data_IF_119622079895
#
_entry.id   IF_119622079895
#
_cell.length_a   1.000
_cell.length_b   1.000
_cell.length_c   1.000
_cell.angle_alpha   90.00
_cell.angle_beta   90.00
_cell.angle_gamma   90.00
#
_symmetry.space_group_name_H-M   'P 1'
#
loop_
_entity.id
_entity.type
_entity.pdbx_description
1 polymer ?
#
# COMPACT_ATOMS: atom_id res chain seq x y z
N UNK A 1 12.62 -4.62 -0.62
CA UNK A 1 12.67 -4.06 0.47
C UNK A 1 11.58 -5.28 1.20
N UNK A 2 11.62 -5.91 2.34
CA UNK A 2 10.85 -7.19 3.13
C UNK A 2 9.70 -6.20 3.71
N UNK A 3 8.68 -7.38 4.30
CA UNK A 3 7.77 -6.75 5.50
C UNK A 3 8.33 -6.91 6.48
N UNK A 4 8.54 -5.94 7.68
CA UNK A 4 8.98 -6.06 9.14
C UNK A 4 7.52 -6.36 9.91
N UNK A 5 6.35 -5.21 9.59
CA UNK A 5 5.17 -5.92 10.42
C UNK A 5 4.24 -5.47 9.68
N UNK A 6 3.05 -6.58 9.67
CA UNK A 6 1.36 -6.02 9.03
C UNK A 6 1.00 -5.74 10.19
N UNK A 7 0.82 -5.05 10.72
CA UNK A 7 -0.65 -4.42 12.09
C UNK A 7 -1.98 -4.87 11.11
N UNK A 8 -2.86 -5.16 11.90
CA UNK A 8 -4.24 -5.93 11.37
C UNK A 8 -5.02 -4.25 10.24
N UNK A 9 -4.51 -3.64 10.86
CA UNK A 9 -4.85 -2.12 10.46
C UNK A 9 -4.17 -1.36 9.13
N UNK A 10 -3.88 -1.82 7.85
CA UNK A 10 -4.39 -0.97 6.65
C UNK A 10 -2.34 -0.27 6.70
N UNK A 11 -1.74 -0.73 7.27
CA UNK A 11 -0.20 -0.49 7.75
C UNK A 11 0.42 -1.11 7.73
N UNK A 12 1.81 -1.06 6.61
CA UNK A 12 2.99 -1.92 6.21
C UNK A 12 4.06 -1.31 6.70
N UNK A 13 4.74 -1.99 7.47
CA UNK A 13 6.53 -1.08 8.38
C UNK A 13 7.21 -2.43 7.39
N UNK A 14 8.08 -1.61 6.51
CA UNK A 14 9.08 -1.96 6.02
C UNK A 14 10.42 -3.01 6.84
N UNK A 15 10.94 -3.21 5.82
CA UNK A 15 12.76 -3.36 6.95
C UNK A 15 13.64 -2.27 7.06
N UNK A 16 13.63 -1.33 6.11
CA UNK A 16 14.27 -0.10 6.53
C UNK A 16 13.66 1.01 7.47
N UNK A 17 12.43 0.57 8.16
CA UNK A 17 11.60 0.79 9.17
C UNK A 17 10.53 2.14 8.67
N UNK A 18 10.28 2.39 7.19
CA UNK A 18 9.13 3.12 6.80
C UNK A 18 7.89 1.72 6.95
N UNK A 19 6.72 3.51 7.00
CA UNK A 19 5.76 2.72 7.29
C UNK A 19 4.71 3.52 6.71
N UNK A 20 3.94 2.68 5.92
CA UNK A 20 3.08 2.82 4.44
C UNK A 20 1.26 2.64 4.42
N UNK A 21 0.71 3.10 4.68
CA UNK A 21 -1.17 2.96 4.64
C UNK A 21 -1.00 2.35 2.94
N UNK A 22 -1.79 1.41 3.53
CA UNK A 22 -2.22 0.46 1.92
C UNK A 22 -3.78 1.26 1.83
N UNK A 23 -4.11 1.60 0.37
CA UNK A 23 -5.45 2.08 -0.16
C UNK A 23 -6.23 0.94 0.26
N UNK A 24 -7.39 1.22 0.38
CA UNK A 24 -8.06 0.57 1.08
C UNK A 24 -9.08 -0.46 0.24
N UNK A 25 -9.05 0.03 -1.03
CA UNK A 25 -9.79 -0.70 -2.43
C UNK A 25 -8.32 -2.02 -3.01
N UNK A 26 -7.49 -1.84 -2.08
CA UNK A 26 -6.09 -2.62 -2.99
C UNK A 26 -5.89 -3.57 -1.35
N UNK A 27 -6.62 -3.56 -0.34
CA UNK A 27 -6.17 -4.57 0.70
C UNK A 27 -6.33 -5.47 0.56
N UNK A 28 -7.38 -6.06 -0.23
CA UNK A 28 -7.26 -7.99 -0.77
C UNK A 28 -6.06 -8.16 -1.42
N UNK A 29 -5.64 -7.52 -2.03
CA UNK A 29 -4.14 -7.71 -2.55
C UNK A 29 -3.32 -8.45 -1.69
N UNK A 30 -3.17 -7.52 -0.75
CA UNK A 30 -1.99 -7.74 0.39
C UNK A 30 -2.14 -8.60 1.36
N UNK A 31 -3.55 -9.18 1.35
CA UNK A 31 -3.65 -10.60 1.80
C UNK A 31 -3.18 -11.97 1.34
N UNK A 32 -2.36 -11.86 0.09
CA UNK A 32 -1.40 -12.69 -0.23
C UNK A 32 -0.15 -12.48 0.08
N UNK A 33 0.03 -11.45 0.74
CA UNK A 33 1.89 -10.59 0.69
C UNK A 33 2.24 -11.86 2.17
N UNK A 34 3.88 -12.35 1.72
CA UNK A 34 4.14 -12.94 3.95
C UNK A 34 4.99 -12.22 4.04
N UNK A 35 5.64 -12.18 5.22
CA UNK A 35 6.62 -11.44 5.41
C UNK A 35 8.19 -11.67 4.69
N UNK A 36 8.41 -12.64 3.76
CA UNK A 36 9.43 -12.67 2.87
C UNK A 36 8.78 -12.30 1.58
N UNK A 37 7.94 -11.63 1.76
CA UNK A 37 7.42 -10.67 0.13
C UNK A 37 8.42 -9.92 0.28
N UNK A 38 9.26 -9.92 -1.00
CA UNK A 38 10.11 -8.89 -1.84
C UNK A 38 9.15 -7.60 -2.21
N UNK A 39 9.49 -6.37 -1.47
CA UNK A 39 8.42 -5.89 -2.29
C UNK A 39 9.69 -4.64 -2.61
N UNK A 40 9.03 -3.66 -3.80
CA UNK A 40 9.57 -2.48 -4.46
C UNK A 40 8.65 -0.99 -4.17
N UNK A 41 9.12 0.00 -3.75
CA UNK A 41 8.51 1.09 -3.34
C UNK A 41 9.03 2.17 -4.60
N UNK A 42 8.04 1.97 -5.23
CA UNK A 42 7.90 3.25 -6.71
C UNK A 42 7.31 4.62 -6.28
N UNK A 43 7.74 5.38 -6.75
CA UNK A 43 6.53 6.92 -6.94
C UNK A 43 5.34 6.61 -7.81
N UNK A 44 3.83 7.00 -7.14
CA UNK A 44 3.20 7.17 -7.66
C UNK A 44 3.13 8.57 -9.01
N UNK A 45 2.24 8.90 -9.69
CA UNK A 45 1.84 9.78 -10.16
C UNK A 45 0.62 10.26 -10.40
N UNK A 46 -0.03 8.93 -9.68
CA UNK A 46 -1.57 9.20 -8.74
C UNK A 46 -1.51 10.53 -8.31
N UNK A 47 -3.00 11.31 -8.16
CA UNK A 47 -3.18 11.65 -7.12
C UNK A 47 -3.70 12.20 -5.74
N UNK A 48 -3.93 10.41 -5.88
CA UNK A 48 -4.55 10.12 -4.52
C UNK A 48 -3.60 9.16 -3.41
N UNK A 49 -2.57 8.94 -4.76
CA UNK A 49 -1.60 7.92 -3.66
C UNK A 49 -0.22 8.53 -4.02
N UNK A 50 0.82 8.66 -2.84
CA UNK A 50 2.47 9.41 -2.96
C UNK A 50 3.27 8.37 -3.81
N UNK A 51 3.03 6.89 -3.59
CA UNK A 51 3.76 5.89 -3.81
C UNK A 51 3.00 4.60 -4.21
N UNK A 52 3.29 3.54 -4.65
CA UNK A 52 3.16 1.91 -5.37
C UNK A 52 3.77 1.35 -4.57
N UNK A 53 3.57 0.26 -3.98
CA UNK A 53 4.32 -1.06 -3.60
C UNK A 53 3.85 -2.00 -4.95
N UNK A 54 4.95 -2.77 -4.92
CA UNK A 54 5.47 -3.62 -6.17
C UNK A 54 5.91 -4.88 -5.27
N UNK A 55 5.05 -5.79 -5.53
CA UNK A 55 5.37 -7.22 -5.46
C UNK A 55 6.60 -7.58 -6.23
N UNK A 56 7.76 -8.02 -6.00
CA UNK A 56 8.97 -8.58 -7.21
C UNK A 56 8.20 -9.81 -7.55
N UNK A 57 7.82 -10.78 -6.54
CA UNK A 57 7.10 -12.01 -7.52
C UNK A 57 6.58 -12.20 -8.27
N UNK A 58 4.94 -11.63 -8.75
CA UNK A 58 3.93 -11.57 -9.53
C UNK A 58 3.58 -9.91 -9.98
N UNK A 59 4.14 -9.22 -9.90
CA UNK A 59 4.14 -7.69 -10.05
C UNK A 59 2.51 -7.13 -9.86
N UNK A 60 2.45 -7.85 -8.52
CA UNK A 60 0.96 -7.11 -7.80
C UNK A 60 1.17 -5.63 -7.63
N UNK A 61 0.26 -4.76 -7.59
CA UNK A 61 0.97 -3.18 -7.28
C UNK A 61 -0.49 -2.67 -6.42
N UNK A 62 0.14 -2.06 -5.43
CA UNK A 62 -0.72 -1.46 -4.01
C UNK A 62 -0.36 -0.28 -3.88
N UNK A 63 -1.59 0.92 -4.49
CA UNK A 63 -1.47 2.54 -3.81
C UNK A 63 -1.05 2.14 -2.07
N UNK A 64 -0.14 3.30 -2.32
CA UNK A 64 -0.06 3.57 -0.72
C UNK A 64 0.39 5.04 -0.27
N UNK A 65 0.10 5.70 0.88
CA UNK A 65 0.53 6.57 1.34
C UNK A 65 1.70 6.38 2.16
N UNK A 66 2.33 8.17 2.79
CA UNK A 66 2.81 7.12 4.39
C UNK A 66 2.16 7.34 5.31
N UNK A 67 2.18 6.44 6.59
CA UNK A 67 1.51 6.45 7.78
C UNK A 67 1.12 7.57 8.43
N UNK A 68 1.58 8.83 8.00
CA UNK A 68 1.21 10.31 9.00
C UNK A 68 0.30 10.83 8.02
N UNK A 69 -0.16 10.68 6.85
CA UNK A 69 -0.55 11.57 5.64
C UNK A 69 -2.14 10.82 6.01
N UNK A 70 -3.20 11.53 5.03
CA UNK A 70 -4.63 11.20 5.18
C UNK A 70 -5.02 10.70 3.78
N UNK A 71 -6.06 9.70 3.99
CA UNK A 71 -6.15 9.48 2.38
C UNK A 71 -7.33 10.95 1.90
N UNK A 72 -7.67 11.35 0.91
CA UNK A 72 -8.47 11.97 0.28
C UNK A 72 -9.87 11.67 0.46
N UNK A 73 -10.24 11.78 1.39
CA UNK A 73 -11.88 10.99 1.41
C UNK A 73 -12.72 11.24 0.27
N UNK A 74 -12.46 12.43 0.22
CA UNK A 74 -13.77 12.79 -1.16
C UNK A 74 -12.86 11.80 -2.46
N UNK A 75 -12.14 11.57 -3.17
CA UNK A 75 -11.72 11.09 -3.87
C UNK A 75 -11.65 9.28 -3.22
N UNK A 76 -11.58 9.09 -2.33
CA UNK A 76 -11.43 7.39 -1.91
C UNK A 76 -13.14 7.24 -2.07
N UNK A 77 -13.71 7.63 -1.39
CA UNK A 77 -15.43 7.21 -1.68
C UNK A 77 -15.69 7.13 -3.16
N UNK A 78 -15.27 7.94 -4.15
CA UNK A 78 -15.41 8.21 -5.30
C UNK A 78 -15.17 6.76 -5.85
N UNK A 79 -13.82 6.63 -5.76
CA UNK A 79 -13.06 5.72 -6.41
C UNK A 79 -13.34 4.46 -5.93
N UNK A 80 -13.99 3.73 -4.49
CA UNK A 80 -14.82 2.89 -4.45
C UNK A 80 -16.23 2.91 -4.66
N UNK A 81 -16.98 3.68 -4.74
CA UNK A 81 -17.98 3.62 -5.54
C UNK A 81 -18.48 3.36 -6.83
N UNK A 82 -17.26 3.64 -7.66
CA UNK A 82 -16.85 2.90 -8.95
C UNK A 82 -16.53 1.76 -9.75
N UNK A 83 -15.90 0.57 -8.09
CA UNK A 83 -15.51 -0.60 -8.06
C UNK A 83 -17.45 -1.15 -8.08
#
# INVERSE_FOLDING_TARGET
MKIRTHAESHVVELDDGSQWQIFPGDLATTLSWKPETDLRLEQSRDPMSSHVLVNAADQSRVRVIAAHETWPDGEVKNALKSG
#
